data_IF_301591007631
#
_entry.id   IF_301591007631
#
_cell.length_a   1.000
_cell.length_b   1.000
_cell.length_c   1.000
_cell.angle_alpha   90.00
_cell.angle_beta   90.00
_cell.angle_gamma   90.00
#
_symmetry.space_group_name_H-M   'P 1'
#
loop_
_entity.id
_entity.type
_entity.pdbx_description
1 polymer ?
#
# COMPACT_ATOMS: atom_id res chain seq x y z
N UNK A 1 69.79 45.65 4.36
CA UNK A 1 70.01 44.37 4.97
C UNK A 1 70.03 43.43 5.62
N UNK A 2 68.40 42.52 5.76
CA UNK A 2 68.09 41.59 4.69
C UNK A 2 66.65 41.48 5.14
N UNK A 3 65.89 42.14 4.74
CA UNK A 3 64.42 41.67 4.93
C UNK A 3 63.71 40.91 3.49
N UNK A 4 64.33 40.56 2.74
CA UNK A 4 64.21 39.78 1.70
C UNK A 4 64.92 38.34 1.66
N UNK A 5 65.30 37.93 3.17
CA UNK A 5 65.67 36.45 3.01
C UNK A 5 64.42 35.66 3.89
N UNK A 6 63.87 36.42 4.95
CA UNK A 6 62.76 34.99 4.81
C UNK A 6 61.67 34.98 4.22
N UNK A 7 60.91 35.82 3.27
CA UNK A 7 60.24 35.32 2.10
C UNK A 7 60.41 33.97 1.26
N UNK A 8 61.74 34.06 1.02
CA UNK A 8 62.49 33.11 -0.06
C UNK A 8 62.09 31.64 0.81
N UNK A 9 62.38 31.26 2.67
CA UNK A 9 62.82 29.62 2.34
C UNK A 9 60.82 29.66 2.85
N UNK A 10 59.95 30.40 2.75
CA UNK A 10 58.30 30.14 2.70
C UNK A 10 58.34 29.94 1.27
N UNK A 11 58.32 31.04 0.87
CA UNK A 11 58.01 30.80 -1.06
C UNK A 11 58.69 29.34 -1.40
N UNK A 12 59.99 29.02 -0.71
CA UNK A 12 60.51 27.66 -1.05
C UNK A 12 59.53 25.95 -0.23
N UNK A 13 59.00 26.59 0.71
CA UNK A 13 58.34 25.37 1.32
C UNK A 13 57.07 25.11 0.94
N UNK A 14 56.08 26.29 0.55
CA UNK A 14 54.87 26.55 -0.24
C UNK A 14 54.98 25.49 -1.67
N UNK A 15 55.90 26.28 -2.69
CA UNK A 15 56.03 25.17 -3.74
C UNK A 15 56.41 23.92 -3.89
N UNK A 16 56.89 23.50 -2.72
CA UNK A 16 57.88 21.82 -2.48
C UNK A 16 56.62 21.25 -2.00
N UNK A 17 56.05 21.81 -1.00
CA UNK A 17 54.25 21.54 -0.98
C UNK A 17 53.57 21.57 -1.90
N UNK A 18 53.18 22.09 -2.69
CA UNK A 18 52.12 22.87 -3.60
C UNK A 18 52.62 21.41 -5.24
N UNK A 19 54.19 20.91 -5.20
CA UNK A 19 55.00 20.05 -5.87
C UNK A 19 54.53 18.54 -5.62
N UNK A 20 54.45 18.69 -4.10
CA UNK A 20 54.59 17.02 -3.78
C UNK A 20 53.03 17.00 -3.56
N UNK A 21 52.37 17.95 -3.72
CA UNK A 21 50.71 17.54 -3.33
C UNK A 21 50.08 17.44 -4.82
N UNK A 22 50.88 18.01 -6.39
CA UNK A 22 50.82 17.40 -7.51
C UNK A 22 50.83 16.50 -7.94
N UNK A 23 52.06 15.89 -7.23
CA UNK A 23 52.71 14.45 -7.36
C UNK A 23 51.45 13.96 -7.15
N UNK A 24 51.28 13.28 -5.71
CA UNK A 24 50.13 13.00 -5.08
C UNK A 24 49.00 12.70 -5.76
N UNK A 25 48.67 13.85 -6.66
CA UNK A 25 47.47 13.85 -7.51
C UNK A 25 47.75 13.24 -9.24
N UNK A 26 48.82 12.63 -9.66
CA UNK A 26 49.39 12.04 -10.88
C UNK A 26 50.02 10.67 -10.12
N UNK A 27 49.38 10.15 -8.86
CA UNK A 27 49.12 8.86 -8.29
C UNK A 27 48.20 8.54 -9.19
N UNK A 28 48.42 7.61 -10.48
CA UNK A 28 47.48 7.32 -10.81
C UNK A 28 46.27 6.63 -9.98
N UNK A 29 44.84 7.34 -10.47
CA UNK A 29 43.61 6.89 -10.05
C UNK A 29 43.45 5.35 -10.53
N UNK A 30 43.77 4.31 -9.65
CA UNK A 30 43.39 3.19 -9.55
C UNK A 30 42.14 3.29 -9.71
N UNK A 31 41.22 2.76 -10.97
CA UNK A 31 39.12 2.86 -10.95
C UNK A 31 39.11 2.18 -10.01
N UNK A 32 38.52 3.01 -8.68
CA UNK A 32 37.90 2.11 -8.46
C UNK A 32 36.70 0.81 -8.42
N UNK A 33 36.92 0.57 -9.43
CA UNK A 33 36.16 -0.54 -10.47
C UNK A 33 37.10 -1.92 -10.46
N UNK A 34 38.39 -1.95 -9.59
CA UNK A 34 38.88 -3.37 -9.26
C UNK A 34 38.56 -3.80 -8.36
N UNK A 35 37.15 -3.51 -7.77
CA UNK A 35 36.94 -4.13 -6.49
C UNK A 35 36.69 -5.35 -5.74
N UNK A 36 36.93 -6.17 -7.29
CA UNK A 36 36.35 -7.72 -7.41
C UNK A 36 37.43 -8.51 -6.98
N UNK A 37 38.80 -7.89 -7.01
CA UNK A 37 40.15 -8.82 -7.14
C UNK A 37 40.26 -9.50 -5.81
N UNK A 38 40.41 -10.86 -5.67
CA UNK A 38 40.90 -11.00 -4.74
C UNK A 38 42.61 -11.71 -4.22
N UNK A 39 42.81 -11.68 -5.50
CA UNK A 39 44.28 -12.02 -5.65
C UNK A 39 45.10 -12.56 -7.08
N UNK A 40 46.53 -12.75 -7.15
CA UNK A 40 46.54 -12.49 -8.19
C UNK A 40 46.92 -11.90 -9.13
N UNK A 41 47.56 -11.22 -10.45
CA UNK A 41 48.38 -10.45 -11.23
C UNK A 41 47.59 -9.78 -12.53
N UNK A 42 46.51 -11.12 -12.90
CA UNK A 42 45.66 -10.86 -14.45
C UNK A 42 44.80 -9.86 -13.59
N UNK A 43 44.91 -8.66 -14.03
CA UNK A 43 44.19 -7.35 -14.33
C UNK A 43 42.94 -7.35 -15.45
N UNK A 44 41.88 -7.18 -14.26
CA UNK A 44 40.55 -6.43 -15.27
C UNK A 44 39.08 -6.40 -14.84
N UNK A 45 38.32 -6.66 -15.44
CA UNK A 45 36.66 -6.59 -14.81
C UNK A 45 35.76 -7.35 -15.21
N UNK A 46 35.29 -7.84 -13.91
CA UNK A 46 33.74 -9.04 -14.50
C UNK A 46 32.61 -7.93 -15.08
N UNK A 47 32.22 -8.17 -16.33
CA UNK A 47 30.44 -7.63 -16.80
C UNK A 47 29.50 -8.55 -16.65
N UNK A 48 28.69 -8.16 -16.40
CA UNK A 48 27.18 -9.32 -16.35
C UNK A 48 26.22 -8.47 -17.16
N UNK A 49 25.77 -8.84 -18.08
CA UNK A 49 24.90 -8.49 -19.30
C UNK A 49 23.91 -9.14 -19.32
N UNK A 50 22.74 -8.92 -18.88
CA UNK A 50 20.91 -9.22 -19.08
C UNK A 50 20.16 -9.10 -20.29
N UNK A 51 20.09 -9.59 -21.40
CA UNK A 51 19.28 -9.43 -22.46
C UNK A 51 17.54 -9.31 -22.29
N UNK A 52 17.02 -8.33 -22.05
CA UNK A 52 15.24 -8.73 -21.56
C UNK A 52 14.37 -7.78 -23.20
N UNK A 53 14.38 -8.52 -23.88
CA UNK A 53 13.40 -8.44 -25.50
C UNK A 53 14.64 -7.94 -26.08
N UNK A 54 14.50 -6.65 -26.69
CA UNK A 54 15.42 -5.98 -27.41
C UNK A 54 16.47 -4.76 -26.51
N UNK A 55 16.49 -4.81 -25.29
CA UNK A 55 17.09 -4.22 -24.24
C UNK A 55 18.27 -5.09 -24.22
N UNK A 56 19.21 -4.30 -23.61
CA UNK A 56 20.44 -4.76 -23.36
C UNK A 56 20.67 -3.95 -21.83
N UNK A 57 20.92 -4.68 -20.76
CA UNK A 57 21.10 -4.19 -19.19
C UNK A 57 22.40 -4.73 -18.76
N UNK A 58 23.49 -3.89 -18.15
CA UNK A 58 24.44 -3.92 -17.74
C UNK A 58 24.57 -3.85 -15.98
N UNK A 59 24.91 -4.84 -15.24
CA UNK A 59 24.47 -5.27 -13.81
C UNK A 59 26.02 -5.70 -13.26
N UNK A 60 26.92 -4.65 -13.22
CA UNK A 60 27.71 -4.05 -12.68
C UNK A 60 27.39 -3.95 -11.08
N UNK A 61 26.66 -3.91 -10.85
CA UNK A 61 26.08 -3.26 -8.92
C UNK A 61 26.08 -5.02 -8.45
N UNK A 62 26.17 -5.97 -9.15
CA UNK A 62 25.59 -7.45 -8.79
C UNK A 62 24.25 -8.01 -8.52
N UNK A 63 23.17 -6.63 -9.33
CA UNK A 63 21.72 -7.14 -9.10
C UNK A 63 21.78 -7.65 -10.00
N UNK A 64 20.78 -8.65 -10.22
CA UNK A 64 20.26 -9.69 -11.10
C UNK A 64 18.65 -10.35 -11.33
N UNK A 65 18.21 -10.24 -12.48
CA UNK A 65 17.34 -10.09 -12.58
C UNK A 65 17.23 -11.86 -12.52
N UNK A 66 16.11 -12.90 -11.83
CA UNK A 66 15.98 -14.42 -11.86
C UNK A 66 15.25 -14.55 -13.59
N UNK A 67 15.30 -15.30 -14.03
CA UNK A 67 14.76 -16.64 -15.34
C UNK A 67 15.39 -15.19 -16.02
N UNK A 68 16.26 -14.82 -16.56
CA UNK A 68 17.14 -13.97 -17.43
C UNK A 68 18.09 -14.48 -18.17
N UNK A 69 18.41 -14.87 -19.10
CA UNK A 69 20.17 -15.61 -19.22
C UNK A 69 20.83 -14.14 -18.89
N UNK A 70 21.97 -14.57 -18.26
CA UNK A 70 23.00 -13.66 -18.08
C UNK A 70 24.66 -13.82 -18.63
N UNK A 71 24.83 -13.18 -19.53
CA UNK A 71 26.41 -13.39 -20.15
C UNK A 71 27.20 -12.81 -19.35
N UNK A 72 28.17 -13.36 -18.52
CA UNK A 72 29.17 -12.63 -17.85
C UNK A 72 30.45 -13.10 -18.62
N UNK A 73 31.33 -12.05 -18.34
CA UNK A 73 32.38 -11.68 -19.22
C UNK A 73 33.85 -11.32 -18.71
N UNK A 74 34.49 -11.51 -18.50
CA UNK A 74 35.57 -10.90 -18.12
C UNK A 74 36.98 -10.34 -19.13
N UNK A 75 37.18 -8.76 -18.99
CA UNK A 75 37.40 -7.79 -19.78
C UNK A 75 39.04 -7.61 -19.13
N UNK A 76 39.98 -7.87 -20.37
CA UNK A 76 41.60 -7.84 -19.80
C UNK A 76 42.08 -6.47 -19.50
N UNK A 77 42.47 -5.95 -18.35
CA UNK A 77 43.18 -4.68 -18.43
C UNK A 77 44.73 -5.37 -18.38
N UNK A 78 45.09 -5.48 -19.71
CA UNK A 78 46.51 -4.91 -20.27
C UNK A 78 47.62 -4.25 -21.01
N UNK A 79 47.66 -3.26 -20.51
CA UNK A 79 48.02 -1.71 -21.59
C UNK A 79 49.22 -2.13 -21.92
N UNK A 80 50.02 -2.93 -21.73
CA UNK A 80 51.90 -3.15 -22.09
C UNK A 80 51.44 -4.30 -23.01
N UNK A 81 50.23 -5.05 -22.95
CA UNK A 81 50.27 -6.10 -24.01
C UNK A 81 51.06 -7.11 -23.46
N UNK A 82 51.55 -7.70 -22.41
CA UNK A 82 52.71 -8.57 -22.01
C UNK A 82 51.70 -9.98 -21.86
N UNK A 83 50.64 -9.88 -21.63
CA UNK A 83 49.52 -11.20 -21.53
C UNK A 83 49.32 -11.60 -23.18
N UNK A 84 49.25 -11.03 -24.33
CA UNK A 84 48.78 -11.53 -25.72
C UNK A 84 49.13 -12.82 -26.22
N UNK A 85 50.59 -13.39 -25.80
CA UNK A 85 51.04 -14.46 -26.24
C UNK A 85 50.28 -15.71 -24.95
N UNK A 86 49.61 -15.27 -23.80
CA UNK A 86 49.36 -16.29 -22.29
C UNK A 86 47.69 -16.90 -23.02
N UNK A 87 47.96 -18.12 -22.68
CA UNK A 87 46.70 -18.77 -22.89
C UNK A 87 45.60 -18.99 -21.45
N UNK A 88 44.79 -18.48 -21.40
CA UNK A 88 43.99 -18.68 -20.03
C UNK A 88 43.76 -19.55 -20.31
N UNK A 89 42.84 -20.18 -18.97
CA UNK A 89 42.14 -21.06 -18.52
C UNK A 89 41.14 -20.06 -17.74
N UNK A 90 39.55 -19.87 -17.98
CA UNK A 90 38.85 -19.63 -16.80
C UNK A 90 38.12 -20.96 -16.16
N UNK A 91 38.13 -20.50 -15.14
CA UNK A 91 37.19 -22.06 -13.69
C UNK A 91 36.30 -20.95 -13.41
N UNK A 92 34.65 -20.76 -13.75
CA UNK A 92 33.68 -19.91 -13.39
C UNK A 92 32.65 -20.24 -12.98
N UNK A 93 32.98 -20.28 -11.47
CA UNK A 93 31.96 -20.90 -10.25
C UNK A 93 31.11 -19.60 -10.04
N UNK A 94 29.71 -20.61 -10.52
CA UNK A 94 28.54 -19.33 -10.23
C UNK A 94 27.56 -19.15 -8.99
N UNK A 95 28.63 -19.87 -7.65
CA UNK A 95 27.47 -19.79 -6.51
C UNK A 95 26.17 -20.62 -6.46
N UNK A 96 26.13 -20.76 -7.20
CA UNK A 96 24.42 -21.92 -7.74
C UNK A 96 24.57 -23.91 -7.33
N UNK A 97 26.32 -23.92 -7.32
CA UNK A 97 26.49 -24.92 -7.55
C UNK A 97 27.32 -25.57 -8.89
N UNK A 98 27.22 -24.98 -9.83
CA UNK A 98 27.41 -25.04 -11.54
C UNK A 98 29.04 -23.91 -11.60
N UNK A 99 29.95 -24.98 -11.28
CA UNK A 99 31.08 -24.51 -12.11
C UNK A 99 31.68 -25.02 -13.36
N UNK A 100 32.18 -24.37 -14.38
CA UNK A 100 32.05 -24.11 -15.75
C UNK A 100 33.58 -23.90 -15.75
N UNK A 101 34.56 -24.73 -16.53
CA UNK A 101 36.10 -24.46 -17.07
C UNK A 101 36.32 -24.32 -18.64
N UNK A 102 37.12 -23.61 -19.05
CA UNK A 102 37.08 -23.32 -20.26
C UNK A 102 38.13 -22.49 -21.00
N UNK A 103 38.50 -22.19 -22.44
CA UNK A 103 39.27 -21.17 -22.67
C UNK A 103 39.03 -20.12 -23.23
N UNK A 104 37.02 -19.79 -22.81
CA UNK A 104 36.74 -18.35 -23.16
C UNK A 104 36.46 -17.95 -22.11
N UNK A 105 36.45 -16.72 -22.02
CA UNK A 105 36.24 -15.28 -21.16
C UNK A 105 35.38 -15.05 -20.88
N UNK A 106 34.06 -15.74 -21.35
CA UNK A 106 33.00 -15.60 -21.31
C UNK A 106 31.76 -16.62 -20.23
N UNK A 107 30.86 -16.88 -19.93
CA UNK A 107 29.76 -17.81 -19.91
C UNK A 107 28.98 -17.50 -19.44
N UNK A 108 27.53 -18.36 -20.02
CA UNK A 108 26.41 -17.79 -19.66
C UNK A 108 25.96 -18.49 -18.65
N UNK A 109 24.64 -17.39 -17.47
CA UNK A 109 24.69 -18.26 -16.39
C UNK A 109 22.84 -18.10 -16.22
N UNK A 110 22.24 -18.85 -15.64
CA UNK A 110 20.42 -18.91 -15.59
C UNK A 110 20.48 -19.06 -14.14
N UNK A 111 19.74 -17.81 -13.40
CA UNK A 111 19.34 -17.82 -12.17
C UNK A 111 17.79 -18.24 -11.71
N UNK A 112 17.14 -19.38 -11.60
CA UNK A 112 15.97 -19.25 -11.62
C UNK A 112 15.26 -18.98 -10.39
N UNK A 113 16.31 -18.86 -9.17
CA UNK A 113 15.39 -18.73 -7.77
C UNK A 113 15.84 -17.28 -7.40
N UNK A 114 15.42 -15.91 -6.61
CA UNK A 114 16.02 -14.74 -5.84
C UNK A 114 16.57 -15.65 -4.89
N UNK A 115 17.65 -14.87 -4.56
CA UNK A 115 18.20 -14.98 -3.62
C UNK A 115 19.86 -14.47 -3.74
N UNK A 116 20.73 -14.83 -2.79
CA UNK A 116 22.11 -14.29 -2.56
C UNK A 116 22.66 -15.13 -3.45
N UNK A 117 23.90 -14.89 -3.65
CA UNK A 117 25.24 -15.98 -4.83
C UNK A 117 26.64 -15.11 -4.34
N UNK A 118 27.36 -16.25 -4.64
CA UNK A 118 28.84 -15.84 -4.29
C UNK A 118 29.28 -16.45 -5.62
N UNK A 119 29.35 -15.37 -6.83
CA UNK A 119 30.44 -15.50 -7.99
C UNK A 119 31.27 -15.56 -7.50
N UNK A 120 32.67 -16.56 -8.18
CA UNK A 120 33.72 -16.72 -8.25
C UNK A 120 34.73 -16.95 -9.48
N UNK A 121 35.93 -16.06 -9.94
CA UNK A 121 36.49 -16.34 -10.97
C UNK A 121 37.81 -16.47 -10.56
N UNK A 122 38.26 -17.92 -10.99
CA UNK A 122 39.82 -18.21 -10.98
C UNK A 122 40.41 -18.29 -12.41
N UNK A 123 41.54 -17.52 -12.78
CA UNK A 123 42.10 -17.60 -13.94
C UNK A 123 43.61 -17.75 -13.80
N UNK A 124 43.89 -18.76 -14.43
CA UNK A 124 45.09 -19.70 -14.97
C UNK A 124 45.48 -19.94 -16.16
N UNK A 125 46.85 -19.83 -16.87
CA UNK A 125 47.51 -19.87 -17.84
C UNK A 125 47.89 -21.43 -17.91
N UNK A 126 47.59 -22.23 -18.56
CA UNK A 126 48.31 -23.25 -19.12
C UNK A 126 49.25 -23.52 -19.85
N UNK A 127 50.43 -22.38 -19.68
CA UNK A 127 51.80 -22.33 -19.92
C UNK A 127 52.97 -22.46 -19.12
N UNK A 128 53.66 -23.37 -18.85
CA UNK A 128 54.91 -23.24 -17.66
C UNK A 128 55.59 -22.36 -17.68
N UNK A 129 55.53 -21.69 -18.70
CA UNK A 129 56.84 -20.32 -18.70
C UNK A 129 55.75 -19.15 -17.86
N UNK A 130 54.33 -19.00 -18.15
CA UNK A 130 53.60 -17.92 -17.32
C UNK A 130 52.83 -18.64 -16.42
N UNK A 131 52.96 -20.16 -15.46
CA UNK A 131 52.51 -20.73 -14.23
C UNK A 131 52.04 -20.03 -12.96
N UNK A 132 52.96 -19.17 -13.06
CA UNK A 132 52.60 -17.80 -11.91
C UNK A 132 51.84 -16.54 -12.31
N UNK A 133 51.10 -16.52 -13.18
CA UNK A 133 49.91 -15.48 -13.65
C UNK A 133 48.35 -15.96 -13.27
N UNK A 134 48.37 -15.85 -12.53
CA UNK A 134 46.43 -15.94 -11.64
C UNK A 134 46.21 -14.92 -11.56
N UNK A 135 44.57 -15.39 -11.81
CA UNK A 135 43.47 -14.37 -10.79
C UNK A 135 42.45 -14.70 -10.21
N UNK A 136 42.19 -13.81 -8.83
CA UNK A 136 41.11 -15.10 -7.93
C UNK A 136 39.95 -13.69 -8.12
N UNK A 137 38.84 -13.82 -9.03
CA UNK A 137 37.94 -12.63 -8.44
C UNK A 137 36.29 -13.10 -7.86
N UNK A 138 35.86 -12.75 -6.95
CA UNK A 138 34.67 -12.80 -6.66
C UNK A 138 33.99 -11.44 -6.49
N UNK A 139 32.36 -11.39 -6.20
CA UNK A 139 31.36 -10.83 -6.83
C UNK A 139 30.01 -11.33 -6.17
N UNK A 140 30.13 -10.78 -4.88
CA UNK A 140 28.30 -11.06 -4.23
C UNK A 140 27.63 -10.96 -5.29
N UNK A 141 26.11 -11.37 -5.73
CA UNK A 141 25.35 -11.56 -6.39
C UNK A 141 24.06 -11.49 -5.68
N UNK A 142 22.87 -10.52 -5.79
CA UNK A 142 21.79 -10.26 -5.70
C UNK A 142 20.76 -10.93 -6.50
N UNK A 143 19.96 -11.80 -6.61
CA UNK A 143 19.17 -12.09 -8.02
C UNK A 143 17.83 -11.90 -7.27
N UNK A 144 16.57 -10.96 -8.35
CA UNK A 144 16.00 -10.88 -7.71
C UNK A 144 14.71 -11.17 -8.92
N UNK A 145 13.08 -11.28 -8.71
CA UNK A 145 12.49 -11.52 -9.51
C UNK A 145 11.93 -10.31 -10.16
N UNK A 146 11.88 -10.22 -11.14
CA UNK A 146 11.26 -8.63 -11.75
C UNK A 146 10.08 -8.97 -10.98
N UNK A 147 9.41 -7.69 -11.60
CA UNK A 147 7.51 -7.65 -11.21
C UNK A 147 7.25 -8.01 -12.46
N UNK A 148 6.03 -9.33 -12.10
CA UNK A 148 5.22 -9.65 -13.13
C UNK A 148 3.92 -8.80 -12.81
N UNK A 149 3.55 -8.88 -11.70
CA UNK A 149 2.04 -8.27 -11.75
C UNK A 149 1.69 -7.62 -10.36
N UNK A 150 0.96 -6.15 -10.21
CA UNK A 150 0.11 -5.96 -9.59
C UNK A 150 -0.95 -6.38 -9.62
N UNK A 151 -1.81 -6.89 -8.31
CA UNK A 151 -3.29 -7.60 -8.85
C UNK A 151 -4.02 -7.36 -7.22
N UNK A 152 -5.25 -6.18 -7.57
CA UNK A 152 -5.66 -6.03 -6.88
C UNK A 152 -7.25 -6.75 -5.63
N UNK A 153 -6.67 -7.26 -4.75
CA UNK A 153 -7.40 -8.40 -3.48
C UNK A 153 -8.65 -7.44 -3.08
N UNK A 154 -9.99 -7.61 -4.09
CA UNK A 154 -11.01 -7.01 -3.24
C UNK A 154 -11.97 -6.94 -4.84
N UNK A 155 -13.45 -5.71 -3.88
CA UNK A 155 -13.90 -5.57 -5.25
C UNK A 155 -13.78 -4.49 -6.11
N UNK A 156 -14.51 -4.81 -7.00
CA UNK A 156 -14.31 -2.98 -7.80
C UNK A 156 -15.46 -2.07 -7.68
N UNK A 157 -16.14 -2.27 -6.43
CA UNK A 157 -17.44 -1.28 -6.17
C UNK A 157 -17.51 -1.14 -4.87
N UNK A 158 -17.21 -0.01 -4.81
CA UNK A 158 -17.54 0.35 -3.00
C UNK A 158 -18.53 1.46 -2.85
N UNK A 159 -19.07 2.09 -1.84
CA UNK A 159 -19.95 2.70 -1.52
C UNK A 159 -19.11 4.54 -1.11
N UNK A 160 -19.94 5.45 -1.20
CA UNK A 160 -19.82 6.68 -0.91
C UNK A 160 -19.26 6.81 0.69
N UNK A 161 -18.26 7.97 1.03
CA UNK A 161 -18.39 8.09 2.55
C UNK A 161 -17.87 6.59 3.16
N UNK A 162 -17.46 5.60 2.86
CA UNK A 162 -17.78 4.59 3.28
C UNK A 162 -16.25 3.97 3.47
N UNK A 163 -15.31 4.48 4.78
CA UNK A 163 -14.26 4.01 4.84
C UNK A 163 -13.68 2.11 4.01
N UNK A 164 -13.24 2.58 3.33
CA UNK A 164 -12.64 0.96 2.28
C UNK A 164 -11.43 0.79 2.36
N UNK A 165 -10.95 -0.63 2.68
CA UNK A 165 -9.27 -0.98 2.29
C UNK A 165 -9.20 -1.84 0.92
N UNK A 166 -8.62 -1.29 0.01
CA UNK A 166 -7.83 -1.99 -0.89
C UNK A 166 -6.66 -2.67 -0.79
N UNK A 167 -6.80 -3.69 -1.37
CA UNK A 167 -5.56 -4.80 -0.86
C UNK A 167 -4.64 -5.07 -2.37
N UNK A 168 -3.73 -4.81 -1.95
CA UNK A 168 -3.04 -5.16 -3.53
C UNK A 168 -1.83 -6.30 -3.35
N UNK A 169 -1.61 -7.02 -4.17
CA UNK A 169 -0.39 -8.07 -4.38
C UNK A 169 0.51 -7.64 -5.70
N UNK A 170 1.69 -7.91 -5.35
CA UNK A 170 2.93 -7.42 -5.70
C UNK A 170 3.71 -9.12 -6.10
N UNK A 171 3.51 -8.67 -7.57
CA UNK A 171 3.88 -10.58 -8.36
C UNK A 171 5.69 -9.98 -8.61
N UNK A 172 6.54 -9.72 -7.50
CA UNK A 172 8.11 -9.48 -7.59
C UNK A 172 8.94 -9.17 -6.32
N UNK A 173 10.13 -9.16 -6.35
CA UNK A 173 11.15 -9.19 -5.24
C UNK A 173 11.01 -7.66 -4.52
N UNK A 174 10.72 -7.95 -3.23
CA UNK A 174 10.88 -6.50 -2.52
C UNK A 174 12.66 -6.71 -2.30
N UNK A 175 12.85 -5.20 -1.91
CA UNK A 175 12.24 -4.21 -1.41
C UNK A 175 11.46 -3.42 -2.61
N UNK A 176 10.25 -2.97 -2.97
CA UNK A 176 9.59 -2.22 -4.30
C UNK A 176 9.12 -0.36 -3.88
N UNK A 177 9.36 -0.01 -4.88
CA UNK A 177 8.78 1.71 -4.63
C UNK A 177 7.37 1.51 -5.53
N UNK A 178 6.17 2.04 -4.67
CA UNK A 178 5.27 2.12 -5.17
C UNK A 178 4.92 3.24 -5.11
N UNK A 179 4.25 3.70 -6.31
CA UNK A 179 3.91 5.45 -6.51
C UNK A 179 2.10 4.97 -7.00
N UNK A 180 1.05 5.78 -6.41
CA UNK A 180 -0.28 5.27 -6.09
C UNK A 180 -0.99 6.60 -6.58
N UNK A 181 -1.98 6.45 -7.05
CA UNK A 181 -3.02 8.05 -7.20
C UNK A 181 -4.52 7.18 -7.52
N UNK A 182 -5.37 7.74 -6.50
CA UNK A 182 -6.86 8.04 -7.47
C UNK A 182 -7.09 9.13 -7.92
N UNK A 183 -7.53 8.77 -9.36
CA UNK A 183 -8.24 10.01 -10.37
C UNK A 183 -9.57 9.57 -10.16
N UNK A 184 -10.67 10.85 -9.87
CA UNK A 184 -11.73 10.91 -10.43
C UNK A 184 -12.03 11.02 -11.71
N UNK A 185 -13.51 10.31 -12.45
CA UNK A 185 -13.16 9.98 -14.19
C UNK A 185 -12.23 9.93 -14.97
N UNK A 186 -11.31 9.42 -14.17
CA UNK A 186 -10.15 9.00 -14.93
C UNK A 186 -9.27 10.05 -15.25
N UNK A 187 -9.34 11.34 -15.02
CA UNK A 187 -8.81 12.79 -15.15
C UNK A 187 -7.19 12.68 -15.09
N UNK A 188 -6.19 12.75 -15.95
CA UNK A 188 -4.92 13.60 -14.94
C UNK A 188 -4.66 14.41 -15.25
N UNK A 189 -4.60 15.30 -14.02
CA UNK A 189 -3.79 16.80 -13.33
C UNK A 189 -2.41 16.73 -13.65
N UNK A 190 -2.58 17.99 -14.08
CA UNK A 190 -0.99 18.25 -14.35
C UNK A 190 -0.67 19.18 -13.10
N UNK A 191 0.52 19.02 -12.26
CA UNK A 191 1.57 18.14 -12.30
C UNK A 191 0.78 16.26 -11.70
N UNK A 192 1.65 15.57 -12.77
CA UNK A 192 1.88 13.92 -12.42
C UNK A 192 2.08 14.08 -10.98
N UNK A 193 1.54 14.21 -9.94
CA UNK A 193 2.18 13.68 -9.09
C UNK A 193 1.34 12.36 -8.09
N UNK A 194 2.10 11.63 -7.29
CA UNK A 194 1.68 10.30 -6.81
C UNK A 194 2.19 10.42 -5.67
N UNK A 195 1.59 9.15 -4.97
CA UNK A 195 2.12 9.01 -3.77
C UNK A 195 3.11 7.81 -3.34
N UNK A 196 4.00 8.20 -2.88
CA UNK A 196 5.60 7.33 -3.13
C UNK A 196 5.46 6.32 -1.73
N UNK A 197 5.69 4.87 -1.49
CA UNK A 197 5.96 4.36 -0.90
C UNK A 197 6.94 3.53 -1.09
N UNK A 198 7.76 3.48 0.20
CA UNK A 198 8.43 1.69 -0.15
C UNK A 198 7.74 0.87 0.77
N UNK A 199 8.25 -0.79 0.01
CA UNK A 199 7.58 -1.49 0.75
C UNK A 199 8.63 -3.02 0.77
N UNK A 200 8.68 -3.74 1.63
CA UNK A 200 9.49 -4.31 2.22
C UNK A 200 8.79 -5.80 2.02
N UNK A 201 7.36 -6.05 1.63
CA UNK A 201 6.62 -7.47 1.61
C UNK A 201 6.01 -7.34 -0.28
N UNK A 202 5.72 -8.35 0.16
CA UNK A 202 4.31 -8.09 -1.15
C UNK A 202 2.97 -7.98 -1.34
N UNK A 203 2.40 -7.33 -0.42
CA UNK A 203 1.38 -6.78 0.04
C UNK A 203 1.09 -4.93 0.47
N UNK A 204 0.45 -4.30 -0.34
CA UNK A 204 0.16 -3.08 0.30
C UNK A 204 -1.34 -3.02 0.36
N UNK A 205 -2.53 -2.48 1.51
CA UNK A 205 -3.29 -2.23 1.68
C UNK A 205 -3.33 -0.62 1.77
N UNK A 206 -4.08 0.02 1.36
CA UNK A 206 -4.78 1.55 1.14
C UNK A 206 -6.02 1.55 1.31
N UNK A 207 -6.30 2.21 2.74
CA UNK A 207 -7.51 2.84 3.29
C UNK A 207 -7.46 3.99 2.57
N UNK A 208 -9.33 4.13 1.95
CA UNK A 208 -9.67 5.14 1.25
C UNK A 208 -10.97 5.46 1.19
N UNK A 209 -11.39 6.65 1.47
CA UNK A 209 -12.64 7.14 1.14
C UNK A 209 -13.46 7.65 0.06
N UNK A 210 -14.21 7.38 -1.04
CA UNK A 210 -14.46 7.58 -1.81
C UNK A 210 -15.94 9.08 -1.63
N UNK A 211 -15.70 10.10 -1.69
CA UNK A 211 -16.32 11.27 -1.32
C UNK A 211 -17.64 11.39 -2.73
N UNK A 212 -17.65 11.05 -3.48
CA UNK A 212 -18.52 11.65 -4.51
C UNK A 212 -18.67 9.47 -5.54
N UNK A 213 -19.91 9.44 -6.51
CA UNK A 213 -20.44 9.03 -6.83
C UNK A 213 -19.74 8.81 -8.54
N UNK A 214 -19.52 8.15 -9.02
CA UNK A 214 -18.46 7.87 -10.44
C UNK A 214 -17.79 6.81 -10.40
N UNK A 215 -16.91 6.80 -11.58
CA UNK A 215 -16.01 6.32 -11.91
C UNK A 215 -14.86 6.40 -11.66
N UNK A 216 -13.74 5.91 -10.78
CA UNK A 216 -12.11 6.20 -10.14
C UNK A 216 -11.43 5.19 -11.06
N UNK A 217 -10.25 5.83 -11.71
CA UNK A 217 -9.34 5.28 -12.46
C UNK A 217 -8.05 5.27 -10.71
N UNK A 218 -7.57 3.91 -10.81
CA UNK A 218 -6.59 4.12 -9.37
C UNK A 218 -5.10 3.43 -10.39
N UNK A 219 -4.40 4.58 -10.69
CA UNK A 219 -3.05 4.18 -10.99
C UNK A 219 -2.29 3.71 -10.03
N UNK A 220 -1.72 2.20 -10.76
CA UNK A 220 -0.02 2.20 -9.70
C UNK A 220 0.91 1.95 -10.43
N UNK A 221 2.12 2.24 -10.18
CA UNK A 221 3.41 1.79 -10.88
C UNK A 221 4.86 1.30 -9.40
N UNK A 222 4.87 0.17 -9.96
CA UNK A 222 5.54 -0.05 -8.91
C UNK A 222 7.00 -0.73 -9.44
N UNK A 223 7.93 -0.09 -8.97
CA UNK A 223 9.39 -0.39 -9.16
C UNK A 223 10.47 -1.29 -8.21
N UNK A 224 11.32 -1.59 -9.00
CA UNK A 224 12.37 -2.89 -8.08
C UNK A 224 13.52 -2.39 -9.05
N UNK A 225 14.34 -2.24 -8.22
CA UNK A 225 16.07 -2.09 -9.08
C UNK A 225 16.39 -3.02 -10.30
N UNK A 226 15.55 -3.70 -10.80
CA UNK A 226 15.51 -4.86 -11.74
C UNK A 226 14.66 -4.35 -12.91
N UNK A 227 13.19 -4.06 -12.67
CA UNK A 227 12.04 -3.80 -13.21
C UNK A 227 11.34 -2.75 -12.96
N UNK A 228 10.27 -2.55 -13.78
CA UNK A 228 9.20 -1.54 -13.74
C UNK A 228 7.93 -1.39 -14.35
N UNK A 229 6.53 -1.79 -13.43
CA UNK A 229 5.30 -2.46 -14.11
C UNK A 229 4.51 -1.08 -13.27
N UNK A 230 3.51 -0.65 -14.43
CA UNK A 230 2.55 -0.20 -14.40
C UNK A 230 0.67 -0.38 -14.30
N UNK A 231 -0.18 -0.23 -13.72
CA UNK A 231 -1.16 -0.61 -13.98
C UNK A 231 -2.10 0.45 -13.58
N UNK A 232 -3.47 0.26 -14.03
CA UNK A 232 -4.64 0.89 -13.70
C UNK A 232 -5.75 0.48 -13.45
N UNK A 233 -6.63 0.24 -12.67
CA UNK A 233 -8.19 -0.59 -12.03
C UNK A 233 -8.94 0.70 -12.19
N UNK A 234 -9.90 0.05 -12.60
CA UNK A 234 -11.72 1.13 -12.87
C UNK A 234 -12.46 0.75 -11.75
N UNK A 235 -12.44 1.37 -10.81
CA UNK A 235 -13.08 1.79 -9.88
C UNK A 235 -14.39 1.85 -9.37
N UNK A 236 -15.69 1.36 -9.37
CA UNK A 236 -16.95 2.29 -9.17
C UNK A 236 -18.00 2.31 -8.25
N UNK A 237 -17.73 3.42 -8.02
CA UNK A 237 -18.40 4.05 -6.34
C UNK A 237 -20.23 4.67 -6.53
N UNK A 238 -21.18 3.83 -6.00
CA UNK A 238 -22.20 3.70 -6.07
C UNK A 238 -22.37 4.71 -4.40
N UNK A 239 -23.68 5.32 -4.46
CA UNK A 239 -24.44 5.93 -3.29
C UNK A 239 -24.55 4.70 -2.57
N UNK A 240 -24.13 5.10 -1.15
CA UNK A 240 -24.27 4.18 -0.10
C UNK A 240 -26.28 4.18 0.61
N UNK A 241 -26.59 2.98 0.19
CA UNK A 241 -27.79 2.78 0.33
C UNK A 241 -28.36 3.64 1.65
N UNK A 242 -29.33 4.76 1.74
CA UNK A 242 -29.27 5.99 2.40
C UNK A 242 -30.70 4.83 3.27
N UNK A 243 -30.26 4.06 4.47
CA UNK A 243 -30.76 3.36 5.71
C UNK A 243 -32.09 3.88 5.81
N UNK A 244 -33.48 3.51 5.14
CA UNK A 244 -34.88 3.48 4.81
C UNK A 244 -34.72 4.06 6.42
N UNK A 245 -34.43 3.80 7.50
CA UNK A 245 -34.71 3.22 8.65
C UNK A 245 -34.18 4.93 9.35
N UNK A 246 -33.78 5.96 8.30
CA UNK A 246 -33.85 7.53 8.84
C UNK A 246 -34.94 7.91 7.73
N UNK A 247 -35.23 7.92 6.66
CA UNK A 247 -36.95 8.18 5.72
C UNK A 247 -38.04 8.05 6.77
N UNK A 248 -37.85 6.58 6.89
CA UNK A 248 -39.38 6.51 7.88
C UNK A 248 -39.87 7.49 8.99
N UNK A 249 -38.55 7.48 10.01
CA UNK A 249 -39.41 8.42 11.19
C UNK A 249 -39.25 9.56 11.03
N UNK A 250 -38.56 10.27 9.65
CA UNK A 250 -38.64 11.74 9.35
C UNK A 250 -39.97 11.89 8.66
N UNK A 251 -40.62 10.74 7.70
CA UNK A 251 -41.53 11.26 7.14
C UNK A 251 -42.98 11.17 8.03
N UNK A 252 -42.94 9.90 8.98
CA UNK A 252 -43.85 10.22 10.14
C UNK A 252 -43.86 11.23 11.06
N UNK A 253 -42.59 11.76 11.20
CA UNK A 253 -42.60 13.22 11.95
C UNK A 253 -43.72 14.25 10.96
N UNK A 254 -43.20 14.54 10.14
CA UNK A 254 -43.37 15.41 9.07
C UNK A 254 -44.74 14.89 8.96
N UNK A 255 -46.12 14.25 9.21
CA UNK A 255 -47.01 13.54 8.63
C UNK A 255 -47.45 13.86 10.05
N UNK A 256 -46.92 13.83 11.13
CA UNK A 256 -47.50 14.06 12.61
C UNK A 256 -47.70 15.61 12.35
N UNK A 257 -46.81 16.44 12.07
CA UNK A 257 -46.87 17.99 12.31
C UNK A 257 -47.85 18.43 11.23
N UNK A 258 -48.18 18.21 9.87
CA UNK A 258 -48.99 18.41 9.26
C UNK A 258 -50.51 17.99 9.79
N UNK A 259 -50.98 16.67 10.36
CA UNK A 259 -51.97 16.32 11.48
C UNK A 259 -52.09 17.39 12.60
N UNK A 260 -50.98 17.61 13.10
CA UNK A 260 -51.10 18.75 14.72
C UNK A 260 -51.52 20.22 13.71
N UNK A 261 -51.17 20.18 12.64
CA UNK A 261 -51.78 22.03 12.23
C UNK A 261 -53.29 21.51 11.41
N UNK A 262 -53.34 20.59 11.08
CA UNK A 262 -54.56 20.52 9.98
C UNK A 262 -55.90 20.61 11.79
N UNK A 263 -55.71 19.64 12.35
CA UNK A 263 -56.69 19.59 13.97
C UNK A 263 -56.25 21.12 14.36
N UNK A 264 -55.36 21.90 14.42
CA UNK A 264 -55.11 23.06 14.92
C UNK A 264 -55.59 24.07 14.39
N UNK A 265 -55.91 24.19 13.15
CA UNK A 265 -56.29 25.29 12.02
C UNK A 265 -57.88 24.75 11.51
N UNK A 266 -58.30 23.60 11.71
CA UNK A 266 -59.19 23.23 11.16
C UNK A 266 -60.38 23.23 11.95
N UNK A 267 -60.28 22.83 13.42
CA UNK A 267 -61.14 22.58 14.49
C UNK A 267 -61.64 23.99 14.66
N UNK A 268 -63.12 24.12 14.03
CA UNK A 268 -63.76 24.95 14.63
C UNK A 268 -63.94 25.24 16.36
N UNK A 269 -64.10 26.75 16.10
CA UNK A 269 -63.89 26.73 17.91
C UNK A 269 -65.80 26.71 17.99
N UNK A 270 -65.91 25.48 18.23
CA UNK A 270 -67.34 25.19 18.86
C UNK A 270 -67.10 25.31 20.75
N UNK A 271 -66.58 25.96 21.44
CA UNK A 271 -66.74 25.79 22.74
C UNK A 271 -66.98 27.30 23.10
N UNK A 272 -68.24 28.26 22.38
CA UNK A 272 -69.14 29.28 23.29
C UNK A 272 -70.14 29.23 23.21
N UNK A 273 -71.10 28.18 22.82
CA UNK A 273 -72.78 27.67 22.41
C UNK A 273 -73.24 26.58 23.41
N UNK A 274 -72.36 25.96 24.24
CA UNK A 274 -73.31 24.97 25.54
C UNK A 274 -73.59 25.61 26.53
N UNK A 275 -72.76 26.39 27.06
CA UNK A 275 -72.93 27.19 28.62
C UNK A 275 -74.28 27.84 28.33
N UNK A 276 -74.56 27.86 27.54
CA UNK A 276 -75.53 28.48 27.66
C UNK A 276 -77.27 27.69 28.04
N UNK A 277 -77.45 26.89 27.78
CA UNK A 277 -78.52 25.74 27.40
C UNK A 277 -78.80 25.00 28.97
N UNK A 278 -77.96 25.24 29.92
CA UNK A 278 -78.07 24.47 30.94
C UNK A 278 -78.36 25.45 32.31
N UNK A 279 -78.88 26.23 32.23
CA UNK A 279 -79.13 27.41 33.26
C UNK A 279 -80.65 28.28 33.02
N UNK A 280 -81.60 27.16 32.12
CA UNK A 280 -83.04 27.23 32.09
C UNK A 280 -83.79 26.70 32.65
N UNK A 281 -83.44 25.21 33.01
CA UNK A 281 -84.26 23.89 33.04
C UNK A 281 -84.38 23.30 34.83
N UNK A 282 -83.85 24.34 35.77
CA UNK A 282 -84.33 23.98 37.31
C UNK A 282 -84.72 25.15 37.59
N UNK A 283 -86.58 25.14 37.72
CA UNK A 283 -87.30 25.59 38.89
C UNK A 283 -88.38 25.15 38.57
N UNK A 284 -89.46 23.72 38.42
CA UNK A 284 -90.51 23.72 39.04
C UNK A 284 -90.44 21.95 39.55
N UNK A 285 -91.20 21.68 41.14
CA UNK A 285 -91.39 20.84 41.59
C UNK A 285 -92.59 20.50 41.04
N UNK A 286 -93.26 19.28 40.47
CA UNK A 286 -94.48 17.95 41.93
C UNK A 286 -94.85 16.96 40.97
N UNK A 287 -93.90 15.81 41.49
CA UNK A 287 -94.67 15.20 42.31
C UNK A 287 -95.83 14.29 42.13
N UNK A 288 -95.87 12.98 41.74
CA UNK A 288 -96.71 12.49 42.16
C UNK A 288 -96.15 10.50 41.86
N UNK A 289 -95.25 9.68 42.85
CA UNK A 289 -96.17 8.87 43.53
C UNK A 289 -96.13 7.30 42.66
N UNK A 290 -95.63 6.68 43.26
CA UNK A 290 -95.10 5.15 43.60
C UNK A 290 -96.07 4.36 42.47
N UNK A 291 -95.90 3.17 42.42
CA UNK A 291 -95.22 1.37 42.51
C UNK A 291 -94.53 0.63 42.17
N UNK A 292 -93.81 0.03 43.16
CA UNK A 292 -93.35 -0.87 42.44
C UNK A 292 -93.80 -2.44 43.00
N UNK A 293 -93.26 -2.95 42.00
CA UNK A 293 -93.80 -4.61 41.96
C UNK A 293 -92.44 -5.76 41.61
N UNK A 294 -91.94 -6.22 42.15
CA UNK A 294 -90.88 -7.01 41.84
C UNK A 294 -91.34 -8.37 41.22
N UNK A 295 -90.31 -9.07 41.05
CA UNK A 295 -90.04 -10.45 41.13
C UNK A 295 -90.03 -11.46 39.33
N UNK A 296 -88.85 -11.88 39.32
CA UNK A 296 -88.39 -13.24 39.65
C UNK A 296 -88.66 -14.90 37.82
N UNK A 297 -88.16 -14.94 37.98
CA UNK A 297 -87.61 -16.69 37.42
C UNK A 297 -87.03 -16.53 36.03
N UNK A 298 -85.41 -16.99 35.97
CA UNK A 298 -85.41 -18.07 35.35
C UNK A 298 -85.28 -19.17 34.21
N UNK A 299 -84.95 -19.39 33.93
CA UNK A 299 -83.65 -20.41 34.21
C UNK A 299 -82.78 -21.20 32.28
N UNK A 300 -81.16 -20.66 32.50
CA UNK A 300 -80.01 -21.47 32.23
C UNK A 300 -80.48 -22.15 30.14
N UNK A 301 -79.45 -22.19 29.34
CA UNK A 301 -77.72 -22.88 29.30
C UNK A 301 -77.16 -22.16 28.29
N UNK A 302 -76.31 -22.12 28.50
CA UNK A 302 -74.95 -22.57 27.76
C UNK A 302 -74.71 -22.20 26.00
N UNK A 303 -74.05 -21.76 25.76
CA UNK A 303 -72.42 -21.38 26.51
C UNK A 303 -71.35 -20.37 25.28
N UNK A 304 -70.47 -20.22 25.37
CA UNK A 304 -69.37 -19.70 24.84
C UNK A 304 -69.17 -18.28 23.70
N UNK A 305 -68.44 -17.78 24.00
CA UNK A 305 -66.86 -17.03 23.77
C UNK A 305 -67.16 -15.57 23.38
N UNK A 306 -66.95 -14.57 24.42
CA UNK A 306 -65.52 -14.15 25.00
C UNK A 306 -65.33 -12.90 24.11
N UNK A 307 -64.67 -12.49 24.36
CA UNK A 307 -64.37 -10.67 24.22
C UNK A 307 -63.49 -9.95 25.62
N UNK A 308 -62.71 -9.53 25.43
CA UNK A 308 -62.51 -8.69 25.86
C UNK A 308 -61.62 -8.41 27.76
N UNK A 309 -60.43 -7.87 27.38
CA UNK A 309 -59.87 -6.73 28.55
C UNK A 309 -59.59 -6.71 29.89
N UNK A 310 -58.00 -6.47 30.48
CA UNK A 310 -57.39 -4.88 29.97
C UNK A 310 -57.06 -4.92 31.85
N UNK A 311 -55.71 -4.17 31.90
CA UNK A 311 -54.99 -3.62 33.07
C UNK A 311 -55.45 -3.65 34.31
N UNK A 312 -54.55 -3.57 34.95
CA UNK A 312 -53.61 -2.61 35.70
C UNK A 312 -52.41 -2.70 36.99
N UNK A 313 -51.63 -2.59 37.32
CA UNK A 313 -50.99 -1.97 38.24
C UNK A 313 -49.69 -2.24 38.38
N UNK A 314 -48.94 -0.82 38.99
CA UNK A 314 -47.80 -0.66 39.26
C UNK A 314 -48.06 -0.70 40.70
N UNK A 315 -46.79 -0.62 41.91
CA UNK A 315 -46.02 0.07 42.01
C UNK A 315 -45.02 -0.13 42.67
N UNK A 316 -43.84 0.85 42.79
CA UNK A 316 -42.37 0.99 43.23
C UNK A 316 -41.14 0.37 44.04
N UNK A 317 -39.97 0.93 43.49
CA UNK A 317 -38.86 1.48 44.07
C UNK A 317 -38.10 0.12 44.14
N UNK A 318 -36.72 0.22 43.47
CA UNK A 318 -35.45 0.18 44.36
C UNK A 318 -34.30 0.65 43.14
N UNK A 319 -33.55 1.77 43.01
CA UNK A 319 -31.93 2.03 42.79
C UNK A 319 -31.53 0.95 43.73
N UNK A 320 -29.96 0.34 42.96
CA UNK A 320 -28.91 1.62 43.30
C UNK A 320 -28.18 1.49 42.16
N UNK A 321 -27.65 2.44 41.93
CA UNK A 321 -25.85 2.80 41.23
C UNK A 321 -25.17 1.97 41.39
N UNK A 322 -23.69 1.19 40.36
CA UNK A 322 -22.77 1.63 40.26
C UNK A 322 -22.15 1.61 39.26
N UNK A 323 -21.60 3.39 38.99
CA UNK A 323 -20.29 3.08 37.94
C UNK A 323 -18.66 2.79 38.74
N UNK A 324 -18.21 2.55 37.67
CA UNK A 324 -16.79 2.41 37.44
C UNK A 324 -15.83 2.16 36.39
N UNK A 325 -15.01 3.40 36.41
CA UNK A 325 -14.24 3.84 35.18
C UNK A 325 -12.98 3.43 35.22
N UNK A 326 -12.07 3.78 34.04
CA UNK A 326 -10.62 3.97 34.20
C UNK A 326 -9.98 2.73 33.95
N UNK A 327 -9.10 2.45 32.88
CA UNK A 327 -7.67 2.65 32.50
C UNK A 327 -6.37 2.78 33.51
N UNK A 328 -5.41 2.40 33.22
CA UNK A 328 -4.71 2.91 32.12
C UNK A 328 -4.29 1.96 31.10
#
# INVERSE_FOLDING_TARGET
MNCCRLNSIRIRSVLVYALLTLISSLAFGIPDELSHQLSGNVKGKIIFRQMEGNSTYLRNSGKLASFIPTVVSFEHFDPRHTLRSATFIYTWDLGNGEVRKGPEPYVTCHYTLPGNYTFQLSIETNTPQHSRITGLYSVDLTVLDVIKSIELRGPLTYNVDQSSSLSFQIGGSPPVWLCWRVLSDCHTPSPTSCNLVRLYGNQFNLNYTFRSVGTYCLDLSVRNIISNLQTSYNIYVQSSPVSLIFILPCAAVIVATLIFITVSVCRPQKQSLVSKALMADMNYHSFTEIELHAKDASITLQDNSLASKTNEAQPLLQQPETSYSTQP
#
